data_IF_375167894569
#
_entry.id   IF_375167894569
#
_cell.length_a   1.000
_cell.length_b   1.000
_cell.length_c   1.000
_cell.angle_alpha   90.00
_cell.angle_beta   90.00
_cell.angle_gamma   90.00
#
_symmetry.space_group_name_H-M   'P 1'
#
loop_
_entity.id
_entity.type
_entity.pdbx_description
1 polymer ?
#
# COMPACT_ATOMS: atom_id res chain seq x y z
N UNK A 1 -2.28 -2.43 -23.21
CA UNK A 1 -1.50 -3.33 -22.16
C UNK A 1 -2.39 -3.60 -20.90
N UNK A 2 -2.81 -4.43 -20.43
CA UNK A 2 -3.18 -4.93 -19.00
C UNK A 2 -1.51 -4.53 -18.62
N UNK A 3 -1.18 -3.93 -17.86
CA UNK A 3 0.13 -3.68 -16.54
C UNK A 3 -0.70 -5.16 -15.92
N UNK A 4 0.52 -6.15 -15.73
CA UNK A 4 0.33 -7.08 -14.48
C UNK A 4 0.62 -6.85 -13.53
N UNK A 5 0.00 -7.78 -12.47
CA UNK A 5 -0.29 -7.76 -11.01
C UNK A 5 0.68 -7.57 -10.27
N UNK A 6 0.75 -6.90 -9.38
CA UNK A 6 2.55 -7.72 -8.88
C UNK A 6 2.22 -7.78 -7.41
N UNK A 7 2.81 -8.34 -6.61
CA UNK A 7 2.50 -8.59 -5.18
C UNK A 7 3.85 -7.86 -3.96
N UNK A 8 3.24 -7.16 -3.33
CA UNK A 8 4.08 -6.37 -2.49
C UNK A 8 4.13 -7.04 -0.84
N UNK A 9 5.02 -6.99 -0.35
CA UNK A 9 5.21 -7.62 1.13
C UNK A 9 4.92 -6.13 2.10
N UNK A 10 4.62 -6.26 2.97
CA UNK A 10 4.70 -5.82 4.06
C UNK A 10 4.89 -6.52 5.45
N UNK A 11 5.96 -5.56 6.20
CA UNK A 11 6.94 -6.57 7.75
C UNK A 11 6.33 -5.32 8.40
N UNK A 12 5.54 -6.19 9.78
CA UNK A 12 4.94 -5.23 10.67
C UNK A 12 5.72 -6.41 11.78
N UNK A 13 6.75 -5.81 12.29
CA UNK A 13 7.68 -7.23 13.38
C UNK A 13 7.99 -7.87 12.70
N UNK A 14 7.22 -9.22 13.55
CA UNK A 14 6.97 -11.04 12.86
C UNK A 14 6.57 -10.82 11.63
N UNK A 15 5.37 -10.20 11.48
CA UNK A 15 3.59 -10.60 10.85
C UNK A 15 4.19 -10.23 9.24
N UNK A 16 3.83 -11.07 8.51
CA UNK A 16 4.04 -10.82 7.05
C UNK A 16 2.71 -10.63 6.26
N UNK A 17 2.27 -9.32 6.40
CA UNK A 17 0.86 -8.81 5.18
C UNK A 17 1.63 -8.82 3.27
N UNK A 18 0.75 -9.40 2.58
CA UNK A 18 0.78 -9.63 1.16
C UNK A 18 -0.62 -8.20 0.41
N UNK A 19 -0.27 -7.95 -0.24
CA UNK A 19 -1.05 -7.00 -0.89
C UNK A 19 -0.58 -6.50 -2.31
N UNK A 20 -1.68 -7.00 -3.03
CA UNK A 20 -1.86 -6.88 -4.66
C UNK A 20 -1.86 -5.25 -5.23
N UNK A 21 -1.30 -5.38 -5.97
CA UNK A 21 -1.56 -3.97 -7.00
C UNK A 21 -0.43 -3.75 -8.15
N UNK A 22 -0.72 -2.62 -9.12
CA UNK A 22 0.08 -2.30 -10.36
C UNK A 22 0.84 -1.23 -9.86
N UNK A 23 0.87 -0.84 -8.60
CA UNK A 23 2.15 0.20 -8.38
C UNK A 23 2.38 -0.02 -6.07
N UNK A 24 3.83 0.37 -6.07
CA UNK A 24 3.56 0.46 -4.90
C UNK A 24 2.90 1.20 -3.84
N UNK A 25 2.24 2.50 -4.17
CA UNK A 25 1.12 3.12 -3.91
C UNK A 25 -0.71 2.82 -3.40
N UNK A 26 -0.26 1.89 -4.86
CA UNK A 26 -1.60 1.52 -4.62
C UNK A 26 -1.95 0.13 -3.68
N UNK A 27 -0.39 -0.78 -3.27
CA UNK A 27 -0.67 -1.76 -2.56
C UNK A 27 -0.75 -0.74 -1.20
N UNK A 28 0.16 -0.08 -1.23
CA UNK A 28 0.22 1.00 0.24
C UNK A 28 -1.48 1.67 0.78
N UNK A 29 -2.43 1.85 -0.20
CA UNK A 29 -3.26 2.50 -0.24
C UNK A 29 -4.53 1.35 0.50
N UNK A 30 -4.11 0.04 0.18
CA UNK A 30 -5.05 -1.06 0.77
C UNK A 30 -4.52 -1.35 1.85
N UNK A 31 -3.36 -1.04 1.99
CA UNK A 31 -2.63 -1.47 3.77
C UNK A 31 -3.18 -0.24 4.10
N UNK A 32 -3.32 1.15 3.84
CA UNK A 32 -3.60 2.22 4.87
C UNK A 32 -5.59 1.85 5.48
N UNK A 33 -6.28 1.47 4.42
CA UNK A 33 -7.38 0.74 4.62
C UNK A 33 -7.45 0.01 5.31
N UNK A 34 -6.67 -1.08 5.67
CA UNK A 34 -6.75 -2.08 6.96
C UNK A 34 -5.96 -1.49 8.22
N UNK A 35 -5.61 -0.35 8.32
CA UNK A 35 -5.55 0.30 9.55
C UNK A 35 -3.60 0.49 9.52
N UNK A 36 -3.27 0.34 8.47
CA UNK A 36 -1.33 -0.24 8.51
C UNK A 36 -1.02 1.97 8.38
N UNK A 37 -0.23 2.46 9.55
CA UNK A 37 0.05 3.43 9.02
C UNK A 37 1.23 3.48 8.48
N UNK A 38 2.60 2.89 9.43
CA UNK A 38 3.67 2.69 9.08
C UNK A 38 3.72 1.91 8.19
N UNK A 39 3.89 2.26 6.36
CA UNK A 39 4.01 1.05 5.54
C UNK A 39 4.93 0.80 4.89
N UNK A 40 5.87 0.10 5.30
CA UNK A 40 6.85 -0.34 4.44
C UNK A 40 6.91 -1.63 3.61
N UNK A 41 7.23 -1.40 1.98
CA UNK A 41 6.28 -2.62 0.96
C UNK A 41 7.70 -2.74 0.29
N UNK A 42 8.04 -4.04 0.22
CA UNK A 42 8.86 -4.78 -1.20
C UNK A 42 7.69 -5.60 -1.71
N UNK A 43 8.54 -5.07 -3.57
CA UNK A 43 7.73 -5.95 -4.30
C UNK A 43 8.49 -7.21 -4.52
N UNK A 44 7.78 -8.55 -4.58
CA UNK A 44 8.28 -9.97 -4.16
C UNK A 44 8.49 -10.05 -5.42
N UNK A 45 9.72 -10.85 -5.33
CA UNK A 45 10.56 -11.49 -6.75
C UNK A 45 11.32 -10.32 -7.32
N UNK A 46 10.91 -9.19 -7.12
CA UNK A 46 12.29 -7.87 -7.71
C UNK A 46 13.56 -7.91 -6.45
N UNK A 47 14.56 -7.82 -7.30
CA UNK A 47 15.45 -7.26 -7.20
C UNK A 47 16.49 -6.43 -7.88
N UNK A 48 17.45 -5.26 -7.42
CA UNK A 48 17.73 -4.11 -7.68
C UNK A 48 18.90 -5.29 -8.50
N UNK A 49 19.87 -4.44 -9.60
CA UNK A 49 20.73 -5.15 -10.51
C UNK A 49 21.95 -5.73 -9.57
N UNK A 50 21.94 -4.41 -8.42
CA UNK A 50 23.45 -4.67 -7.33
C UNK A 50 22.44 -5.81 -6.37
N UNK A 51 21.60 -6.69 -6.63
CA UNK A 51 21.44 -7.49 -5.78
C UNK A 51 20.87 -6.97 -4.07
N UNK A 52 20.74 -5.97 -4.11
CA UNK A 52 19.31 -4.74 -3.33
C UNK A 52 17.90 -5.23 -3.10
N UNK A 53 17.36 -5.13 -2.39
CA UNK A 53 15.69 -4.74 -2.46
C UNK A 53 15.50 -3.11 -2.30
N UNK A 54 14.58 -3.22 -2.81
CA UNK A 54 14.20 -1.71 -2.65
C UNK A 54 12.51 -1.78 -1.60
N UNK A 55 12.77 -1.18 -0.56
CA UNK A 55 11.81 -0.89 0.40
C UNK A 55 11.16 0.47 0.28
N UNK A 56 9.77 0.23 -0.58
CA UNK A 56 9.22 1.93 -0.22
C UNK A 56 8.84 2.19 0.96
N UNK A 57 8.49 2.74 1.22
CA UNK A 57 8.42 3.74 2.79
C UNK A 57 6.92 4.91 2.41
N UNK A 58 5.81 4.55 2.82
CA UNK A 58 4.67 5.33 2.78
C UNK A 58 3.91 5.60 4.47
N UNK A 59 3.63 6.66 4.72
CA UNK A 59 2.84 6.90 5.71
C UNK A 59 1.49 6.69 5.86
N UNK A 60 0.29 5.70 5.76
CA UNK A 60 -1.34 5.85 5.76
C UNK A 60 -1.97 6.70 6.38
N UNK A 61 -2.94 6.99 6.40
CA UNK A 61 -4.14 7.65 6.91
C UNK A 61 -5.61 7.18 6.30
N UNK A 62 -6.50 7.38 7.10
CA UNK A 62 -7.91 6.82 6.70
C UNK A 62 -8.46 8.32 6.96
N UNK A 63 -9.09 8.55 5.90
CA UNK A 63 -10.23 10.45 6.37
C UNK A 63 -11.25 9.73 6.13
N UNK A 64 -12.51 10.12 6.76
CA UNK A 64 -14.34 9.27 6.80
C UNK A 64 -14.42 11.03 6.09
N UNK A 65 -14.76 10.91 5.03
CA UNK A 65 -15.21 11.58 3.91
C UNK A 65 -16.96 10.98 3.61
N UNK A 66 -17.76 12.47 3.03
CA UNK A 66 -19.13 11.89 3.01
C UNK A 66 -19.23 11.51 1.59
N UNK A 67 -20.40 10.97 1.75
CA UNK A 67 -20.17 9.97 0.29
C UNK A 67 -20.90 11.22 -0.48
N UNK A 68 -20.94 10.90 -2.08
CA UNK A 68 -21.26 11.21 -3.13
C UNK A 68 -22.83 11.81 -3.06
N UNK A 69 -23.77 12.82 -3.51
CA UNK A 69 -25.23 13.14 -3.45
C UNK A 69 -25.54 11.73 -4.25
N UNK A 70 -25.02 11.25 -5.07
CA UNK A 70 -25.32 10.19 -6.88
C UNK A 70 -24.61 9.04 -5.76
N UNK A 71 -24.91 8.55 -4.54
CA UNK A 71 -24.83 7.33 -3.71
C UNK A 71 -25.95 6.40 -4.05
N UNK A 72 -25.65 5.26 -4.30
CA UNK A 72 -26.66 3.83 -4.20
C UNK A 72 -26.74 3.99 -2.90
N UNK A 73 -28.00 3.67 -2.34
CA UNK A 73 -28.65 3.36 -1.07
C UNK A 73 -27.97 2.31 0.04
N UNK A 74 -27.24 1.24 -0.29
CA UNK A 74 -26.81 0.48 0.01
C UNK A 74 -25.28 1.02 0.67
N UNK A 75 -24.81 2.20 0.06
CA UNK A 75 -23.56 2.77 0.39
C UNK A 75 -23.96 3.69 1.10
N UNK A 76 -22.98 3.45 2.84
CA UNK A 76 -23.54 4.69 4.30
C UNK A 76 -23.03 6.12 3.59
N UNK A 77 -23.24 7.18 4.27
CA UNK A 77 -23.45 8.05 4.15
C UNK A 77 -21.94 9.35 4.33
N UNK A 78 -21.25 8.21 4.85
CA UNK A 78 -19.80 8.21 5.33
C UNK A 78 -19.16 7.12 4.72
N UNK A 79 -18.07 7.57 4.23
CA UNK A 79 -17.06 6.70 3.37
C UNK A 79 -15.61 6.65 3.94
N UNK A 80 -14.95 5.71 4.05
CA UNK A 80 -13.44 5.73 4.37
C UNK A 80 -12.24 6.09 2.98
N UNK A 81 -12.14 7.38 2.70
CA UNK A 81 -11.16 7.59 2.06
C UNK A 81 -9.33 7.01 2.71
N UNK A 82 -8.66 6.01 2.19
CA UNK A 82 -7.45 6.20 2.74
C UNK A 82 -6.80 6.65 2.16
N UNK A 83 -5.40 7.53 2.55
CA UNK A 83 -4.69 8.61 1.80
C UNK A 83 -3.26 7.86 2.01
N UNK A 84 -2.02 7.90 1.45
CA UNK A 84 -0.42 7.55 1.59
C UNK A 84 0.11 8.78 1.07
N UNK A 85 0.70 9.30 1.73
CA UNK A 85 2.14 9.99 1.56
C UNK A 85 3.19 9.31 1.29
N UNK A 86 4.46 9.34 0.17
CA UNK A 86 5.39 8.76 0.20
C UNK A 86 6.23 9.23 1.15
N UNK A 87 7.09 8.61 1.72
CA UNK A 87 8.13 9.27 2.98
C UNK A 87 9.21 8.91 1.76
N UNK A 88 9.41 7.70 1.32
CA UNK A 88 10.88 7.75 0.52
C UNK A 88 10.91 6.17 0.38
N UNK A 89 12.32 5.70 -0.32
CA UNK A 89 12.58 4.85 -0.67
C UNK A 89 13.94 4.16 0.01
N UNK A 90 13.94 2.83 0.79
CA UNK A 90 15.05 2.34 1.17
C UNK A 90 15.63 1.38 0.32
N UNK A 91 17.17 1.16 -0.09
CA UNK A 91 17.85 -0.10 -0.22
C UNK A 91 18.37 -0.50 0.88
N UNK A 92 18.26 -2.32 0.89
CA UNK A 92 18.69 -3.33 1.46
C UNK A 92 19.06 -3.93 1.29
N UNK A 93 20.16 -4.78 1.57
CA UNK A 93 20.88 -6.06 1.01
C UNK A 93 20.50 -7.58 1.29
N UNK A 94 19.94 -7.38 2.66
CA UNK A 94 19.31 -8.00 3.47
C UNK A 94 17.85 -7.87 4.41
N UNK A 95 16.76 -8.27 4.40
CA UNK A 95 15.71 -8.01 4.96
C UNK A 95 15.48 -8.91 6.13
#
# INVERSE_FOLDING_TARGET
>A
MAKETKYYELRKGEEKHVFTGKTPRQAALKAATRGFKDIRLRERGRRNKDGTYSIHVFKGDVKIVDAPANRPDWLPAKVKKPIVKKTGVERVKKI
#
